data_IF_638698045135
#
_entry.id   IF_638698045135
#
_cell.length_a   1.000
_cell.length_b   1.000
_cell.length_c   1.000
_cell.angle_alpha   90.00
_cell.angle_beta   90.00
_cell.angle_gamma   90.00
#
_symmetry.space_group_name_H-M   'P 1'
#
loop_
_entity.id
_entity.type
_entity.pdbx_description
1 polymer ?
#
# COMPACT_ATOMS: atom_id res chain seq x y z
N UNK A 1 -15.18 -6.61 -19.65
CA UNK A 1 -15.25 -5.21 -19.47
C UNK A 1 -13.46 -4.89 -19.34
N UNK A 2 -13.97 -3.59 -20.35
CA UNK A 2 -12.18 -3.48 -20.91
C UNK A 2 -11.15 -2.34 -19.49
N UNK A 3 -10.18 -3.01 -19.74
CA UNK A 3 -8.85 -2.45 -18.84
C UNK A 3 -8.77 -1.12 -19.31
N UNK A 4 -8.84 -0.60 -20.93
CA UNK A 4 -9.02 0.87 -21.08
C UNK A 4 -10.18 1.56 -20.31
N UNK A 5 -11.29 1.45 -19.88
CA UNK A 5 -11.83 2.27 -19.66
C UNK A 5 -11.71 2.91 -17.86
N UNK A 6 -10.99 1.93 -16.99
CA UNK A 6 -10.79 1.83 -15.72
C UNK A 6 -9.40 1.02 -15.42
N UNK A 7 -8.28 1.54 -15.88
CA UNK A 7 -6.71 1.38 -15.52
C UNK A 7 -6.55 0.99 -14.30
N UNK A 8 -7.09 0.87 -12.99
CA UNK A 8 -6.67 0.89 -11.95
C UNK A 8 -7.68 0.06 -11.11
N UNK A 9 -8.64 -1.01 -11.67
CA UNK A 9 -9.41 -1.78 -11.29
C UNK A 9 -8.36 -2.83 -10.85
N UNK A 10 -8.95 -3.30 -9.61
CA UNK A 10 -7.81 -3.97 -8.53
C UNK A 10 -8.60 -6.11 -9.19
N UNK A 11 -9.62 -5.97 -9.43
CA UNK A 11 -10.71 -6.95 -9.64
C UNK A 11 -11.07 -7.26 -11.50
N UNK A 12 -11.14 -8.06 -11.92
CA UNK A 12 -11.77 -8.32 -13.16
C UNK A 12 -13.11 -7.66 -13.21
N UNK A 13 -14.11 -8.33 -12.56
CA UNK A 13 -15.22 -8.12 -12.08
C UNK A 13 -15.56 -6.85 -11.18
N UNK A 14 -15.78 -5.66 -11.07
CA UNK A 14 -16.49 -4.99 -9.83
C UNK A 14 -17.36 -5.23 -9.08
N UNK A 15 -17.47 -4.73 -8.26
CA UNK A 15 -18.96 -5.11 -7.28
C UNK A 15 -19.97 -4.17 -7.46
N UNK A 16 -21.39 -4.03 -7.65
CA UNK A 16 -22.15 -3.07 -7.18
C UNK A 16 -22.07 -1.55 -6.84
N UNK A 17 -21.83 -1.12 -7.36
CA UNK A 17 -22.13 0.66 -6.82
C UNK A 17 -20.42 0.63 -6.74
N UNK A 18 -19.21 -0.14 -7.03
CA UNK A 18 -18.29 0.34 -7.40
C UNK A 18 -17.65 1.13 -8.23
N UNK A 19 -18.23 0.82 -9.60
CA UNK A 19 -17.85 1.68 -10.38
C UNK A 19 -18.43 3.09 -10.29
N UNK A 20 -19.68 3.34 -9.86
CA UNK A 20 -20.25 4.46 -9.26
C UNK A 20 -19.29 5.53 -8.19
N UNK A 21 -19.38 4.57 -7.23
CA UNK A 21 -18.11 5.68 -6.31
C UNK A 21 -16.71 5.87 -7.06
N UNK A 22 -16.28 4.66 -8.12
CA UNK A 22 -14.85 5.27 -8.62
C UNK A 22 -15.25 6.79 -9.48
N UNK A 23 -16.34 6.79 -10.37
CA UNK A 23 -16.74 7.76 -10.96
C UNK A 23 -16.78 8.87 -10.40
N UNK A 24 -17.82 9.01 -9.19
CA UNK A 24 -17.89 10.03 -8.20
C UNK A 24 -16.07 10.53 -7.74
N UNK A 25 -15.84 9.66 -7.31
CA UNK A 25 -14.15 10.00 -6.74
C UNK A 25 -13.76 10.70 -8.05
N UNK A 26 -13.35 9.87 -9.27
CA UNK A 26 -12.76 10.67 -10.21
C UNK A 26 -13.15 12.31 -10.70
N UNK A 27 -14.34 12.37 -10.57
CA UNK A 27 -15.01 13.64 -10.96
C UNK A 27 -14.67 14.45 -9.79
N UNK A 28 -14.94 14.26 -8.63
CA UNK A 28 -14.75 15.08 -7.27
C UNK A 28 -13.20 15.38 -7.52
N UNK A 29 -12.09 14.62 -7.57
CA UNK A 29 -11.00 14.83 -7.52
C UNK A 29 -10.22 15.36 -8.66
N UNK A 30 -10.66 15.03 -9.76
CA UNK A 30 -10.63 15.79 -11.19
C UNK A 30 -10.98 17.62 -11.06
N UNK A 31 -11.92 17.23 -10.11
CA UNK A 31 -12.72 19.23 -9.55
C UNK A 31 -11.83 19.99 -9.08
N UNK A 32 -10.96 19.19 -7.92
CA UNK A 32 -10.05 19.72 -6.99
C UNK A 32 -10.95 19.28 -5.33
N UNK A 33 -11.90 18.75 -5.34
CA UNK A 33 -13.13 19.20 -4.25
C UNK A 33 -12.91 17.46 -3.35
N UNK A 34 -13.81 17.60 -3.35
CA UNK A 34 -14.18 16.08 -2.07
C UNK A 34 -15.26 15.26 -2.00
N UNK A 35 -14.76 13.96 -2.45
CA UNK A 35 -15.74 12.65 -2.13
C UNK A 35 -15.91 12.32 -1.26
N UNK A 36 -17.18 12.35 -0.80
CA UNK A 36 -17.64 11.81 0.77
C UNK A 36 -18.85 10.47 0.58
N UNK A 37 -18.35 9.44 0.82
CA UNK A 37 -19.00 8.23 0.36
C UNK A 37 -19.86 7.45 2.04
N UNK A 38 -21.50 7.10 2.05
CA UNK A 38 -21.45 6.25 2.77
C UNK A 38 -21.81 4.92 2.16
N UNK A 39 -20.68 4.26 2.29
CA UNK A 39 -20.82 2.84 1.39
C UNK A 39 -20.87 1.54 1.88
N UNK A 40 -21.32 0.78 2.04
CA UNK A 40 -21.24 -0.45 2.89
C UNK A 40 -20.54 -1.40 3.23
N UNK A 41 -19.99 -2.20 4.04
CA UNK A 41 -18.77 -3.36 4.05
C UNK A 41 -19.50 -4.12 2.81
N UNK A 42 -17.78 -4.55 2.19
CA UNK A 42 -17.80 -5.50 1.14
C UNK A 42 -17.76 -4.31 -0.15
N UNK A 43 -18.23 -3.72 -0.10
CA UNK A 43 -18.32 -3.01 -1.40
C UNK A 43 -17.16 -2.53 -2.36
N UNK A 44 -16.46 -2.72 -1.76
CA UNK A 44 -14.63 -2.61 -2.34
C UNK A 44 -14.10 -1.07 -1.91
N UNK A 45 -14.48 -0.17 -1.12
CA UNK A 45 -14.24 0.83 -0.97
C UNK A 45 -12.55 1.62 -0.81
N UNK A 46 -11.78 0.24 -0.69
CA UNK A 46 -10.24 0.90 -0.62
C UNK A 46 -9.96 0.63 -2.32
N UNK A 47 -10.38 -0.56 -3.05
CA UNK A 47 -10.04 -0.16 -4.34
C UNK A 47 -10.66 0.60 -4.83
N UNK A 48 -12.01 0.96 -4.78
CA UNK A 48 -12.76 2.12 -5.89
C UNK A 48 -11.80 3.50 -5.13
N UNK A 49 -11.54 3.94 -4.36
CA UNK A 49 -10.87 5.05 -3.79
C UNK A 49 -9.19 5.30 -4.36
N UNK A 50 -8.36 4.21 -4.32
CA UNK A 50 -7.52 4.11 -5.11
C UNK A 50 -7.55 3.60 -6.24
N UNK A 51 -8.26 3.30 -7.36
CA UNK A 51 -8.29 3.67 -8.63
C UNK A 51 -8.74 4.80 -9.13
N UNK A 52 -9.84 5.73 -8.18
CA UNK A 52 -10.06 6.64 -8.38
C UNK A 52 -9.05 8.15 -8.47
N UNK A 53 -8.13 7.86 -7.46
CA UNK A 53 -7.10 8.79 -6.76
C UNK A 53 -5.81 8.34 -8.09
N UNK A 54 -5.38 7.40 -7.89
CA UNK A 54 -4.50 7.35 -9.27
C UNK A 54 -5.16 7.20 -10.46
N UNK A 55 -5.99 7.46 -10.86
CA UNK A 55 -6.29 7.50 -11.98
C UNK A 55 -6.07 9.41 -12.35
N UNK A 56 -6.59 10.49 -11.55
CA UNK A 56 -6.51 11.25 -11.57
C UNK A 56 -5.20 11.94 -11.02
N UNK A 57 -4.24 11.28 -10.58
CA UNK A 57 -2.92 11.19 -10.19
C UNK A 57 -2.27 10.90 -11.72
N UNK A 58 -2.59 10.13 -12.75
CA UNK A 58 -1.48 9.10 -13.51
C UNK A 58 -2.30 10.45 -14.96
N UNK A 59 -3.37 11.01 -15.12
CA UNK A 59 -4.00 12.02 -15.75
C UNK A 59 -3.01 13.77 -15.74
N UNK A 60 -2.64 14.25 -14.32
CA UNK A 60 -1.91 14.94 -14.17
C UNK A 60 -0.98 15.05 -14.59
N UNK A 61 -0.45 16.41 -15.54
CA UNK A 61 0.63 17.09 -15.96
C UNK A 61 1.54 17.16 -14.70
N UNK A 62 1.23 17.27 -13.63
CA UNK A 62 2.06 17.18 -12.31
C UNK A 62 2.13 16.04 -11.66
N UNK A 63 3.34 15.74 -11.14
CA UNK A 63 3.36 14.38 -10.34
C UNK A 63 2.58 14.54 -9.47
N UNK A 64 1.92 13.79 -9.05
CA UNK A 64 1.11 13.61 -7.72
C UNK A 64 1.26 12.38 -7.28
N UNK A 65 1.52 12.36 -5.60
CA UNK A 65 1.48 11.15 -4.65
C UNK A 65 0.01 11.36 -3.92
N UNK A 66 -0.30 9.86 -4.15
CA UNK A 66 -1.67 9.72 -3.66
C UNK A 66 -1.30 8.74 -1.76
N UNK A 67 -2.00 10.02 -0.55
CA UNK A 67 -1.79 9.44 0.71
C UNK A 67 -2.78 8.88 0.77
N UNK A 68 -2.79 7.60 1.01
CA UNK A 68 -3.63 6.53 1.70
C UNK A 68 -3.65 6.41 3.09
N UNK A 69 -4.69 7.01 3.65
CA UNK A 69 -4.81 6.90 5.55
C UNK A 69 -5.70 5.72 5.59
N UNK A 70 -5.48 4.96 7.22
CA UNK A 70 -6.28 3.52 7.22
C UNK A 70 -6.15 3.99 9.00
N UNK A 71 -7.21 3.61 9.58
CA UNK A 71 -7.05 3.49 11.01
C UNK A 71 -6.63 2.74 12.09
N UNK A 72 -6.50 1.42 11.14
CA UNK A 72 -6.17 0.26 11.80
C UNK A 72 -4.87 -0.44 11.05
N UNK A 73 -4.04 -0.77 11.22
CA UNK A 73 -2.82 -1.51 11.23
C UNK A 73 -3.29 -2.40 10.25
N UNK A 74 -4.28 -3.82 10.46
CA UNK A 74 -4.26 -4.77 9.75
C UNK A 74 -5.16 -4.47 7.99
N UNK A 75 -5.76 -2.87 8.47
CA UNK A 75 -6.28 -2.12 6.94
C UNK A 75 -5.32 -1.92 5.95
N UNK A 76 -3.67 -1.78 6.62
CA UNK A 76 -2.63 -1.46 5.68
C UNK A 76 -2.17 -2.47 4.44
N UNK A 77 -2.41 -3.71 5.06
CA UNK A 77 -2.61 -4.99 4.47
C UNK A 77 -3.47 -5.06 3.06
N UNK A 78 -4.55 -4.24 3.34
CA UNK A 78 -6.12 -4.20 2.12
C UNK A 78 -4.99 -3.60 0.99
N UNK A 79 -4.78 -2.39 1.55
CA UNK A 79 -4.33 -1.33 0.59
C UNK A 79 -3.09 -2.13 -0.13
N UNK A 80 -1.88 -2.56 0.24
CA UNK A 80 -0.66 -3.48 -0.36
C UNK A 80 -1.28 -4.56 -0.89
N UNK A 81 -2.17 -5.33 -0.53
CA UNK A 81 -2.93 -6.09 -1.60
C UNK A 81 -3.09 -5.37 -2.72
N UNK A 82 -3.87 -4.56 -2.64
CA UNK A 82 -4.63 -3.93 -3.59
C UNK A 82 -3.95 -3.65 -4.65
N UNK A 83 -2.82 -2.50 -4.44
CA UNK A 83 -1.89 -2.29 -5.41
C UNK A 83 -1.32 -3.34 -6.09
N UNK A 84 -0.81 -4.47 -5.43
CA UNK A 84 -0.14 -5.69 -6.24
C UNK A 84 -1.05 -5.69 -6.99
N UNK A 85 -2.50 -5.92 -7.10
CA UNK A 85 -3.64 -6.24 -7.66
C UNK A 85 -3.58 -5.98 -9.18
N UNK A 86 -3.48 -4.33 -8.57
CA UNK A 86 -3.31 -3.30 -9.55
C UNK A 86 -2.43 -3.54 -10.28
N UNK A 87 -1.24 -3.85 -10.05
CA UNK A 87 -0.31 -4.12 -10.79
C UNK A 87 0.22 -5.43 -11.87
N UNK A 88 -0.58 -6.40 -11.22
CA UNK A 88 -0.63 -7.52 -12.14
C UNK A 88 -1.35 -7.37 -13.15
N UNK A 89 -2.57 -6.53 -13.05
CA UNK A 89 -3.58 -6.28 -14.53
C UNK A 89 -3.36 -5.71 -15.30
N UNK A 90 -1.97 -4.25 -14.73
CA UNK A 90 -1.38 -3.72 -15.55
C UNK A 90 -0.07 -4.33 -16.38
N UNK A 91 0.08 -5.28 -16.57
CA UNK A 91 1.25 -5.90 -17.06
C UNK A 91 1.87 -5.10 -18.29
N UNK A 92 3.27 -4.86 -18.48
CA UNK A 92 3.48 -3.97 -19.52
C UNK A 92 3.65 -2.55 -19.11
N UNK A 93 2.80 -1.90 -18.22
CA UNK A 93 3.07 -0.45 -18.18
C UNK A 93 3.16 -0.22 -16.80
N UNK A 94 3.81 1.18 -16.78
CA UNK A 94 4.56 1.64 -15.39
C UNK A 94 4.34 1.11 -14.62
N UNK A 95 4.36 0.58 -12.88
CA UNK A 95 4.22 -0.04 -12.00
C UNK A 95 3.77 1.29 -10.75
N UNK A 96 2.46 0.68 -10.50
CA UNK A 96 2.29 1.92 -9.26
C UNK A 96 3.29 1.56 -8.28
N UNK A 97 4.13 2.70 -7.39
CA UNK A 97 5.16 2.07 -6.06
C UNK A 97 4.23 2.79 -5.26
N UNK A 98 4.31 1.67 -3.96
CA UNK A 98 3.73 2.21 -2.89
C UNK A 98 4.89 2.11 -1.72
N UNK A 99 5.12 2.77 -0.59
CA UNK A 99 5.43 2.52 0.48
C UNK A 99 4.53 2.33 1.72
N UNK A 100 4.65 1.71 2.52
CA UNK A 100 3.74 1.28 3.47
C UNK A 100 4.27 1.88 5.09
N UNK A 101 3.63 2.90 5.66
CA UNK A 101 3.76 3.70 6.67
C UNK A 101 3.38 3.21 7.79
N UNK A 102 4.25 2.69 8.60
CA UNK A 102 3.85 1.79 10.12
C UNK A 102 4.41 2.36 10.80
N UNK A 103 3.96 2.03 12.63
CA UNK A 103 4.79 2.29 13.37
C UNK A 103 6.52 2.14 13.69
N UNK A 104 7.27 2.93 14.36
CA UNK A 104 8.14 1.98 14.86
C UNK A 104 8.98 0.62 15.01
N UNK A 105 7.88 0.25 15.66
CA UNK A 105 7.60 -0.93 16.34
C UNK A 105 7.40 -2.07 15.30
N UNK A 106 6.02 -1.74 14.46
CA UNK A 106 6.05 -2.47 13.49
C UNK A 106 6.49 -2.62 12.26
N UNK A 107 7.97 -1.81 12.50
CA UNK A 107 8.97 -1.76 10.87
C UNK A 107 10.30 -2.19 11.87
N UNK A 108 10.26 -2.46 12.79
CA UNK A 108 11.60 -3.29 13.80
C UNK A 108 11.57 -4.67 13.37
N UNK A 109 12.94 -4.83 13.15
CA UNK A 109 13.01 -6.47 12.75
C UNK A 109 13.67 -7.25 13.68
N UNK A 110 13.77 -6.48 14.81
CA UNK A 110 14.88 -6.85 16.02
C UNK A 110 13.27 -7.46 16.56
N UNK A 111 14.15 -8.71 17.79
CA UNK A 111 13.15 -9.20 18.72
C UNK A 111 12.24 -8.81 19.75
N UNK A 112 13.00 -7.38 20.25
CA UNK A 112 12.42 -6.55 21.59
C UNK A 112 11.44 -5.95 20.86
N UNK A 113 10.99 -5.81 19.24
CA UNK A 113 9.92 -4.96 18.98
C UNK A 113 8.57 -5.36 19.21
N UNK A 114 8.47 -6.65 20.49
CA UNK A 114 7.53 -7.26 20.74
C UNK A 114 7.03 -6.67 22.13
N UNK A 115 8.15 -6.40 22.80
CA UNK A 115 8.30 -5.70 23.95
C UNK A 115 7.36 -4.54 24.20
N UNK A 116 7.14 -4.15 25.33
CA UNK A 116 6.34 -3.03 26.02
C UNK A 116 6.50 -1.88 25.32
N UNK A 117 5.94 -0.70 24.89
CA UNK A 117 6.00 0.41 24.50
C UNK A 117 7.34 0.89 25.12
N UNK A 118 7.31 1.21 26.10
CA UNK A 118 8.49 1.27 27.24
C UNK A 118 10.11 0.94 26.66
N UNK A 119 10.08 -0.47 26.87
CA UNK A 119 10.91 -1.46 26.87
C UNK A 119 11.39 -1.41 25.25
N UNK A 120 10.71 -1.21 24.18
CA UNK A 120 10.78 -1.33 22.97
C UNK A 120 11.85 0.21 22.71
N UNK A 121 11.15 1.12 23.20
CA UNK A 121 11.72 2.87 23.18
C UNK A 121 13.29 2.73 23.76
N UNK A 122 13.34 2.30 24.90
CA UNK A 122 14.68 2.31 25.17
C UNK A 122 15.48 0.89 24.49
N UNK A 123 15.39 0.12 24.18
CA UNK A 123 15.87 -0.45 23.85
C UNK A 123 16.63 -0.21 21.97
N UNK A 124 15.47 0.89 20.71
CA UNK A 124 15.35 1.36 19.76
C UNK A 124 16.15 1.83 20.05
N UNK A 125 16.58 2.67 21.22
CA UNK A 125 16.82 4.17 21.05
C UNK A 125 19.14 3.50 21.17
N UNK A 126 19.20 2.65 22.20
CA UNK A 126 20.60 1.96 22.27
C UNK A 126 21.30 1.07 20.87
N UNK A 127 20.20 0.75 20.10
CA UNK A 127 20.64 -0.03 18.94
C UNK A 127 21.41 0.80 17.95
N UNK A 128 22.39 -0.53 17.30
CA UNK A 128 23.17 0.22 16.14
C UNK A 128 22.72 0.52 15.32
N UNK A 129 23.48 1.65 14.48
CA UNK A 129 22.58 2.01 13.54
C UNK A 129 22.48 0.79 12.15
N UNK A 130 23.32 -0.15 12.21
CA UNK A 130 23.16 -1.04 11.30
C UNK A 130 21.95 -1.76 10.94
N UNK A 131 20.93 -1.42 12.45
CA UNK A 131 19.57 -2.27 12.54
C UNK A 131 18.89 -1.50 11.08
N UNK A 132 19.04 -0.81 10.82
CA UNK A 132 18.22 -0.31 9.77
C UNK A 132 18.04 -1.11 8.10
N UNK A 133 19.91 -1.27 8.28
CA UNK A 133 19.81 -2.13 6.94
C UNK A 133 19.27 -3.41 6.73
N UNK A 134 19.74 -4.33 7.94
CA UNK A 134 19.00 -5.43 8.22
C UNK A 134 16.96 -5.28 8.19
N UNK A 135 16.95 -4.24 8.42
CA UNK A 135 14.59 -4.18 8.28
C UNK A 135 14.90 -4.29 6.96
N UNK A 136 15.80 -3.71 5.84
CA UNK A 136 15.09 -3.19 4.57
C UNK A 136 15.27 -4.50 3.85
N UNK A 137 16.13 -5.22 4.30
CA UNK A 137 16.83 -6.39 3.42
C UNK A 137 15.58 -7.94 3.94
N UNK A 138 15.26 -7.75 4.86
CA UNK A 138 14.19 -8.88 5.40
C UNK A 138 13.40 -8.47 4.82
N UNK A 139 12.50 -7.24 4.38
CA UNK A 139 10.91 -7.01 3.89
C UNK A 139 11.06 -7.08 2.49
N UNK A 140 12.42 -7.22 1.81
CA UNK A 140 12.51 -7.76 0.08
C UNK A 140 12.49 -8.77 0.35
N UNK A 141 12.78 -9.82 1.11
CA UNK A 141 13.20 -11.05 1.38
C UNK A 141 12.17 -11.79 1.83
N UNK A 142 10.80 -11.05 2.14
CA UNK A 142 9.53 -11.80 2.07
C UNK A 142 9.51 -13.00 3.32
N UNK A 143 9.03 -13.60 4.04
CA UNK A 143 8.53 -14.56 5.15
C UNK A 143 9.14 -15.82 4.98
N UNK A 144 9.46 -15.95 3.17
CA UNK A 144 9.90 -17.11 2.44
C UNK A 144 11.40 -17.64 1.93
N UNK A 145 12.30 -16.35 2.30
CA UNK A 145 12.90 -16.49 1.79
C UNK A 145 14.39 -16.56 2.69
N UNK A 146 14.42 -17.29 3.91
CA UNK A 146 15.44 -17.15 5.11
C UNK A 146 15.99 -18.67 4.64
N UNK A 147 15.66 -19.38 4.12
CA UNK A 147 16.66 -20.50 3.66
C UNK A 147 17.12 -20.82 2.29
N UNK A 148 18.24 -20.22 2.68
CA UNK A 148 19.37 -20.72 1.45
C UNK A 148 20.57 -19.46 0.90
N UNK A 149 21.19 -19.14 1.98
CA UNK A 149 22.11 -18.27 1.34
C UNK A 149 23.42 -18.33 2.80
N UNK A 150 24.23 -19.58 1.83
CA UNK A 150 25.28 -19.50 2.87
C UNK A 150 26.41 -18.32 2.27
N UNK A 151 27.14 -18.06 3.54
CA UNK A 151 28.33 -16.95 2.91
C UNK A 151 29.40 -17.73 1.94
N UNK A 152 29.67 -16.92 0.89
CA UNK A 152 31.00 -17.40 0.11
C UNK A 152 32.05 -17.36 1.00
N UNK A 153 32.75 -18.01 0.64
CA UNK A 153 34.22 -18.55 1.30
C UNK A 153 35.28 -16.95 1.06
N UNK A 154 36.06 -16.28 1.65
CA UNK A 154 37.05 -15.18 1.20
C UNK A 154 38.18 -16.21 0.65
#
# INVERSE_FOLDING_TARGET
>A
MDSSTYPFLAHATPRPGQLEMIQDGIKALAGGGFHLAAAPTGIGKTAASLAAALEVAGRSSQKKTVFFLTSRQTQHRIVVDTVRRINQRRQGMMPVRLVDMVGQAGMCVQPFAKESPLVFSLMCSQAPENTFLQALDHRRTGPQGAHSRQPAPR
#
